data_IF_872016188958
#
_entry.id   IF_872016188958
#
_cell.length_a   1.000
_cell.length_b   1.000
_cell.length_c   1.000
_cell.angle_alpha   90.00
_cell.angle_beta   90.00
_cell.angle_gamma   90.00
#
_symmetry.space_group_name_H-M   'P 1'
#
loop_
_entity.id
_entity.type
_entity.pdbx_description
1 polymer ?
#
# COMPACT_ATOMS: atom_id res chain seq x y z
N UNK A 1 8.19 -38.78 26.94
CA UNK A 1 9.56 -37.61 26.09
C UNK A 1 8.60 -36.52 25.61
N UNK A 2 9.24 -35.28 26.52
CA UNK A 2 8.49 -33.51 26.08
C UNK A 2 8.64 -33.78 24.45
N UNK A 3 7.10 -33.72 23.67
CA UNK A 3 7.24 -33.39 22.37
C UNK A 3 8.47 -31.86 22.32
N UNK A 4 8.89 -31.83 21.53
CA UNK A 4 9.81 -30.24 21.32
C UNK A 4 8.85 -30.00 20.51
N UNK A 5 8.17 -28.45 21.40
CA UNK A 5 7.38 -27.58 20.41
C UNK A 5 7.48 -26.89 19.52
N UNK A 6 6.91 -26.79 18.38
CA UNK A 6 7.67 -26.31 17.21
C UNK A 6 8.28 -24.88 17.20
N UNK A 7 9.46 -24.58 16.85
CA UNK A 7 10.16 -23.52 16.94
C UNK A 7 10.10 -22.54 16.07
N UNK A 8 9.84 -21.13 15.78
CA UNK A 8 9.66 -20.15 14.54
C UNK A 8 11.19 -19.75 14.12
N UNK A 9 11.29 -20.20 12.96
CA UNK A 9 13.06 -19.65 12.29
C UNK A 9 12.86 -18.64 11.76
N UNK A 10 13.98 -17.57 11.56
CA UNK A 10 13.71 -16.27 10.94
C UNK A 10 14.12 -16.21 9.50
N UNK A 11 14.89 -17.60 9.29
CA UNK A 11 15.45 -18.00 8.06
C UNK A 11 16.73 -16.89 7.80
N UNK A 12 16.79 -16.08 6.83
CA UNK A 12 17.75 -14.88 5.95
C UNK A 12 17.07 -13.84 6.80
N UNK A 13 16.36 -13.26 7.42
CA UNK A 13 15.56 -12.22 8.23
C UNK A 13 16.79 -11.61 9.35
N UNK A 14 16.95 -10.26 9.42
CA UNK A 14 18.09 -9.46 10.11
C UNK A 14 17.23 -8.77 11.22
N UNK A 15 17.55 -7.78 12.07
CA UNK A 15 17.31 -6.77 12.55
C UNK A 15 17.09 -5.64 11.58
N UNK A 16 17.72 -5.41 10.39
CA UNK A 16 17.61 -4.65 9.22
C UNK A 16 16.66 -4.60 8.23
N UNK A 17 16.04 -6.10 8.04
CA UNK A 17 15.42 -6.19 7.29
C UNK A 17 13.94 -5.67 7.16
N UNK A 18 13.69 -5.30 5.73
CA UNK A 18 12.66 -4.41 5.98
C UNK A 18 11.22 -4.98 6.02
N UNK A 19 10.11 -3.88 6.29
CA UNK A 19 9.33 -4.33 7.30
C UNK A 19 8.50 -5.43 6.43
N UNK A 20 7.69 -5.16 5.37
CA UNK A 20 6.75 -5.74 4.69
C UNK A 20 7.16 -7.19 4.11
N UNK A 21 8.76 -7.35 3.82
CA UNK A 21 9.45 -9.06 3.27
C UNK A 21 10.01 -9.48 4.59
N UNK A 22 9.62 -9.17 6.21
CA UNK A 22 10.32 -9.57 6.87
C UNK A 22 8.69 -10.25 7.72
N UNK A 23 7.91 -9.40 7.32
CA UNK A 23 6.21 -10.09 7.70
C UNK A 23 5.86 -10.89 6.57
N UNK A 24 6.03 -10.91 5.43
CA UNK A 24 5.88 -12.10 4.47
C UNK A 24 6.41 -13.39 4.37
N UNK A 25 7.77 -12.75 4.90
CA UNK A 25 8.65 -14.46 4.98
C UNK A 25 8.09 -14.82 6.41
N UNK A 26 7.86 -14.19 7.65
CA UNK A 26 7.94 -14.63 8.82
C UNK A 26 6.33 -15.41 9.16
N UNK A 27 5.55 -14.91 8.09
CA UNK A 27 4.28 -15.49 8.19
C UNK A 27 3.76 -16.79 8.22
N UNK A 28 4.75 -17.67 7.15
CA UNK A 28 4.83 -19.19 6.60
C UNK A 28 5.30 -19.92 8.07
N UNK A 29 6.24 -19.12 9.13
CA UNK A 29 6.37 -19.70 10.05
C UNK A 29 5.50 -19.47 11.24
N UNK A 30 4.88 -18.69 11.23
CA UNK A 30 3.97 -18.34 12.53
C UNK A 30 2.62 -19.18 11.77
N UNK A 31 2.33 -19.35 10.87
CA UNK A 31 1.29 -20.32 10.32
C UNK A 31 1.77 -21.65 10.93
N UNK A 32 2.92 -22.33 10.27
CA UNK A 32 3.53 -24.05 11.06
C UNK A 32 3.55 -23.19 12.76
N UNK A 33 3.51 -22.45 13.34
CA UNK A 33 3.11 -22.26 14.09
C UNK A 33 1.85 -22.45 15.35
N UNK A 34 0.92 -22.33 14.83
CA UNK A 34 -0.44 -22.19 14.63
C UNK A 34 -1.27 -23.68 14.64
N UNK A 35 -0.41 -24.19 13.56
CA UNK A 35 -0.84 -25.07 13.22
C UNK A 35 0.10 -26.47 14.06
N UNK A 36 0.76 -25.93 15.20
CA UNK A 36 1.73 -26.58 16.08
C UNK A 36 0.72 -26.21 17.19
N UNK A 37 -0.11 -25.89 17.40
CA UNK A 37 -0.77 -25.50 18.95
C UNK A 37 -0.61 -24.43 19.77
N UNK A 38 0.74 -23.39 18.73
CA UNK A 38 1.25 -22.46 19.92
C UNK A 38 0.43 -21.34 19.91
N UNK A 39 0.36 -21.01 21.49
CA UNK A 39 -0.05 -19.77 21.45
C UNK A 39 -0.25 -18.73 21.38
N UNK A 40 -0.67 -17.25 21.19
CA UNK A 40 -0.17 -15.76 20.74
C UNK A 40 1.11 -15.60 21.77
N UNK A 41 1.13 -15.86 23.08
CA UNK A 41 2.01 -15.98 23.60
C UNK A 41 3.50 -16.67 23.71
N UNK A 42 3.21 -17.78 23.10
CA UNK A 42 4.47 -18.61 23.17
C UNK A 42 4.92 -17.73 21.63
N UNK A 43 4.34 -17.41 20.80
CA UNK A 43 4.44 -17.10 19.36
C UNK A 43 4.93 -15.28 19.53
N UNK A 44 4.54 -14.79 20.30
CA UNK A 44 4.85 -13.77 20.39
C UNK A 44 6.45 -13.74 21.60
N UNK A 45 6.33 -14.57 22.36
CA UNK A 45 8.09 -14.98 22.96
C UNK A 45 8.93 -15.59 21.73
N UNK A 46 8.62 -16.39 21.22
CA UNK A 46 9.59 -16.67 19.69
C UNK A 46 10.07 -15.79 18.89
N UNK A 47 8.92 -14.95 18.38
CA UNK A 47 9.40 -13.74 18.00
C UNK A 47 10.38 -12.76 18.40
N UNK A 48 10.03 -12.66 19.86
CA UNK A 48 11.22 -11.73 20.78
C UNK A 48 11.66 -12.10 20.85
N UNK A 49 12.63 -13.31 20.82
CA UNK A 49 13.55 -13.80 21.07
C UNK A 49 14.43 -13.79 19.63
N UNK A 50 13.89 -13.95 18.63
CA UNK A 50 14.60 -13.46 17.06
C UNK A 50 15.11 -12.32 17.36
N UNK A 51 13.97 -11.07 17.60
CA UNK A 51 14.57 -10.04 17.74
C UNK A 51 16.08 -9.50 18.63
N UNK A 52 15.81 -10.04 20.04
CA UNK A 52 17.21 -9.84 20.86
C UNK A 52 17.90 -10.65 20.33
N UNK A 53 18.17 -11.17 19.24
CA UNK A 53 19.59 -12.20 18.82
C UNK A 53 19.66 -11.18 17.09
N UNK A 54 18.29 -10.39 17.06
CA UNK A 54 19.21 -9.66 15.74
C UNK A 54 18.60 -10.83 14.39
N UNK A 55 17.79 -11.40 14.51
CA UNK A 55 17.47 -12.48 13.89
C UNK A 55 15.80 -11.82 12.74
N UNK A 56 15.44 -10.38 13.22
CA UNK A 56 14.17 -10.20 13.35
C UNK A 56 13.98 -8.35 13.63
N UNK A 57 13.19 -7.48 12.56
CA UNK A 57 13.24 -6.53 12.67
C UNK A 57 13.19 -5.72 14.09
N UNK A 58 13.95 -4.67 14.83
CA UNK A 58 13.75 -4.34 16.15
C UNK A 58 12.60 -3.80 16.91
N UNK A 59 12.20 -2.81 15.74
CA UNK A 59 10.80 -1.91 15.49
C UNK A 59 9.21 -2.62 15.49
N UNK A 60 9.34 -4.08 14.99
CA UNK A 60 8.29 -4.57 15.38
C UNK A 60 8.21 -6.05 16.27
N UNK A 61 6.22 -5.59 16.71
CA UNK A 61 6.08 -6.53 17.73
C UNK A 61 4.85 -7.27 17.26
N UNK A 62 5.06 -8.40 17.74
CA UNK A 62 3.47 -9.32 17.00
C UNK A 62 2.52 -9.18 17.89
N UNK A 63 1.50 -8.75 17.51
CA UNK A 63 -0.01 -8.78 17.94
C UNK A 63 -0.81 -9.94 18.06
N UNK A 64 -0.80 -10.67 16.84
CA UNK A 64 -1.56 -11.63 16.48
C UNK A 64 -1.94 -12.79 15.73
N UNK A 65 -2.05 -13.78 15.22
CA UNK A 65 -2.44 -14.48 14.17
C UNK A 65 -3.47 -15.27 13.44
N UNK A 66 -4.04 -15.26 12.59
CA UNK A 66 -5.33 -16.46 12.53
C UNK A 66 -4.58 -17.33 11.01
N UNK A 67 -5.01 -18.56 11.56
CA UNK A 67 -5.26 -19.82 10.58
C UNK A 67 -6.06 -20.31 10.11
N UNK A 68 -6.49 -20.42 9.15
CA UNK A 68 -8.00 -21.08 8.74
C UNK A 68 -8.01 -22.25 8.59
N UNK A 69 -8.37 -23.06 9.73
CA UNK A 69 -8.10 -24.66 9.70
C UNK A 69 -8.72 -25.53 8.43
N UNK A 70 -9.14 -25.16 7.87
CA UNK A 70 -10.25 -25.82 5.94
C UNK A 70 -9.04 -25.19 5.44
N UNK A 71 -9.03 -23.94 4.93
CA UNK A 71 -7.89 -23.32 3.92
C UNK A 71 -6.30 -23.75 3.93
N UNK A 72 -6.08 -23.37 5.36
CA UNK A 72 -4.82 -23.07 5.39
C UNK A 72 -4.52 -21.65 5.83
N UNK A 73 -5.04 -20.68 5.28
CA UNK A 73 -4.47 -19.36 4.76
C UNK A 73 -4.70 -18.41 6.14
N UNK A 74 -3.26 -18.07 6.31
CA UNK A 74 -3.10 -17.30 7.40
C UNK A 74 -2.43 -16.19 7.56
N UNK A 75 -3.20 -15.24 8.38
CA UNK A 75 -2.88 -13.57 8.75
C UNK A 75 -2.13 -13.57 9.67
N UNK A 76 -1.66 -12.68 9.47
CA UNK A 76 -0.77 -12.43 11.16
C UNK A 76 -0.49 -10.69 11.17
N UNK A 77 -0.68 -9.85 11.69
CA UNK A 77 -0.32 -8.55 12.61
C UNK A 77 0.74 -8.28 13.29
N UNK A 78 1.52 -6.94 13.21
CA UNK A 78 2.69 -6.71 13.57
C UNK A 78 2.77 -5.25 13.95
N UNK A 79 2.66 -4.52 15.05
CA UNK A 79 3.05 -3.40 15.31
C UNK A 79 4.17 -2.73 14.94
N UNK A 80 4.43 -1.74 13.93
CA UNK A 80 5.59 -1.13 13.90
C UNK A 80 5.59 0.37 14.74
N UNK A 81 6.51 -0.13 15.68
CA UNK A 81 6.87 1.11 17.41
C UNK A 81 7.27 1.88 16.60
N UNK A 82 7.88 2.39 15.72
CA UNK A 82 8.42 3.84 14.90
C UNK A 82 7.49 4.51 14.30
N UNK A 83 6.54 3.45 13.78
CA UNK A 83 5.01 4.54 12.84
C UNK A 83 3.80 4.47 13.70
N UNK A 84 3.87 3.59 15.01
CA UNK A 84 2.44 3.01 15.35
C UNK A 84 1.57 2.85 14.41
N UNK A 85 1.52 2.19 13.50
CA UNK A 85 0.91 1.40 12.53
C UNK A 85 1.26 0.21 11.96
N UNK A 86 -0.24 -0.70 12.17
CA UNK A 86 0.13 -1.92 12.00
C UNK A 86 0.22 -2.49 10.35
N UNK A 87 1.12 -3.53 10.33
CA UNK A 87 1.16 -4.37 9.06
C UNK A 87 0.74 -6.25 8.69
N UNK A 88 -0.39 -6.39 8.13
CA UNK A 88 -0.87 -7.53 8.39
C UNK A 88 0.12 -8.27 7.26
N UNK A 89 0.58 -9.56 7.77
CA UNK A 89 1.49 -9.97 6.54
C UNK A 89 -0.13 -11.54 6.37
N UNK A 90 -0.06 -11.93 5.04
CA UNK A 90 -0.65 -13.24 4.37
C UNK A 90 0.34 -13.93 3.90
N UNK A 91 0.20 -15.71 4.76
CA UNK A 91 0.76 -16.42 4.31
C UNK A 91 0.14 -17.32 2.68
N UNK A 92 1.34 -17.73 1.77
CA UNK A 92 1.19 -18.48 0.38
C UNK A 92 0.96 -19.58 0.69
N UNK A 93 0.85 -20.74 -0.07
CA UNK A 93 1.17 -22.09 0.26
C UNK A 93 1.83 -22.69 0.98
N UNK A 94 1.57 -23.28 2.18
CA UNK A 94 2.53 -23.79 2.56
C UNK A 94 2.02 -25.18 2.88
N UNK A 95 3.02 -26.11 1.46
CA UNK A 95 3.12 -27.47 1.32
C UNK A 95 3.11 -28.85 2.71
N UNK A 96 2.34 -29.03 3.51
CA UNK A 96 2.33 -29.72 3.99
C UNK A 96 2.49 -31.34 3.60
N UNK A 97 3.52 -32.02 4.42
CA UNK A 97 4.02 -33.29 3.18
C UNK A 97 3.11 -34.33 3.11
N UNK A 98 1.50 -34.01 3.63
CA UNK A 98 0.60 -35.05 3.39
C UNK A 98 0.15 -34.67 1.39
N UNK A 99 -0.04 -33.89 1.31
CA UNK A 99 -0.55 -33.29 0.09
C UNK A 99 0.45 -34.01 -0.97
N UNK A 100 1.41 -34.28 -0.97
CA UNK A 100 2.40 -33.79 -1.96
C UNK A 100 2.60 -35.58 -2.74
N UNK A 101 1.62 -36.75 -1.98
CA UNK A 101 1.61 -37.84 -3.07
C UNK A 101 0.40 -37.74 -4.29
N UNK A 102 -0.18 -36.65 -4.51
CA UNK A 102 -1.22 -36.31 -5.62
C UNK A 102 -0.66 -35.67 -6.37
N UNK A 103 0.62 -34.34 -6.52
CA UNK A 103 0.70 -33.42 -7.02
C UNK A 103 2.10 -33.22 -8.01
N UNK A 104 2.70 -34.70 -8.07
CA UNK A 104 4.02 -34.82 -8.84
C UNK A 104 3.75 -35.02 -10.87
N UNK A 105 3.66 -34.44 -11.59
CA UNK A 105 4.47 -34.44 -12.72
C UNK A 105 3.66 -33.33 -13.50
N UNK A 106 3.92 -32.15 -14.36
CA UNK A 106 4.89 -31.89 -15.41
C UNK A 106 6.17 -32.34 -15.82
N UNK A 107 7.26 -31.81 -15.33
CA UNK A 107 8.12 -30.95 -15.86
C UNK A 107 9.87 -31.16 -15.16
N UNK A 108 10.15 -32.62 -15.76
CA UNK A 108 10.92 -33.02 -15.48
C UNK A 108 12.72 -32.25 -15.84
N UNK A 109 13.68 -31.18 -14.75
CA UNK A 109 14.63 -31.01 -15.03
C UNK A 109 15.89 -31.35 -13.53
N UNK A 110 16.99 -31.41 -14.31
CA UNK A 110 18.23 -32.12 -13.64
C UNK A 110 19.12 -30.81 -12.37
N UNK A 111 19.57 -31.45 -11.62
CA UNK A 111 19.89 -31.03 -10.46
C UNK A 111 21.59 -30.70 -10.37
N UNK A 112 21.96 -29.63 -9.44
CA UNK A 112 23.34 -29.41 -8.89
C UNK A 112 23.02 -28.58 -7.18
N UNK A 113 23.99 -29.55 -6.18
CA UNK A 113 23.68 -29.52 -4.77
C UNK A 113 23.36 -28.88 -3.76
N UNK A 114 23.67 -27.25 -4.21
CA UNK A 114 22.74 -26.28 -2.82
C UNK A 114 21.88 -25.56 -3.77
N UNK A 115 22.33 -25.02 -5.20
CA UNK A 115 20.96 -24.87 -5.77
C UNK A 115 19.80 -25.63 -5.83
N UNK A 116 19.85 -26.85 -5.72
CA UNK A 116 18.95 -28.01 -5.47
C UNK A 116 17.91 -27.85 -4.07
N UNK A 117 18.58 -27.11 -3.04
CA UNK A 117 17.69 -26.83 -2.10
C UNK A 117 16.38 -25.87 -1.92
N UNK A 118 17.00 -24.56 -2.66
CA UNK A 118 16.54 -23.11 -2.75
C UNK A 118 15.29 -23.36 -4.36
N UNK A 119 16.07 -24.11 -5.46
CA UNK A 119 15.35 -24.59 -6.16
C UNK A 119 13.58 -25.32 -6.33
N UNK A 120 14.30 -26.30 -5.31
CA UNK A 120 13.19 -27.18 -5.07
C UNK A 120 12.06 -26.62 -4.20
N UNK A 121 12.36 -25.84 -3.00
CA UNK A 121 11.46 -25.20 -2.54
C UNK A 121 10.21 -24.72 -3.72
N UNK A 122 11.53 -23.10 -4.19
CA UNK A 122 10.97 -22.44 -5.32
C UNK A 122 10.11 -23.16 -6.05
N UNK A 123 10.22 -24.47 -6.71
CA UNK A 123 9.55 -25.41 -7.41
C UNK A 123 8.06 -26.38 -6.73
N UNK A 124 8.26 -26.28 -5.78
CA UNK A 124 7.18 -26.78 -5.00
C UNK A 124 6.36 -25.77 -4.86
N UNK A 125 6.60 -24.39 -4.08
CA UNK A 125 5.82 -23.45 -3.82
C UNK A 125 4.92 -23.14 -5.29
N UNK A 126 5.67 -22.81 -6.72
CA UNK A 126 5.48 -22.77 -8.04
C UNK A 126 4.71 -23.85 -8.43
N UNK A 127 4.71 -24.89 -8.24
CA UNK A 127 3.44 -26.20 -8.71
C UNK A 127 2.33 -26.00 -7.60
N UNK A 128 2.55 -25.89 -6.13
CA UNK A 128 1.17 -25.70 -5.98
C UNK A 128 0.23 -24.49 -6.03
N UNK A 129 1.03 -23.05 -5.86
CA UNK A 129 0.50 -21.86 -6.61
C UNK A 129 -0.02 -22.08 -8.25
N UNK A 130 0.58 -22.34 -8.78
CA UNK A 130 0.19 -22.82 -10.29
C UNK A 130 -1.22 -23.62 -10.59
N UNK A 131 -1.11 -24.73 -9.08
CA UNK A 131 -2.43 -25.27 -9.16
C UNK A 131 -3.88 -24.55 -8.62
N UNK A 132 -3.12 -23.48 -7.56
CA UNK A 132 -4.28 -22.80 -7.47
C UNK A 132 -4.74 -21.65 -7.92
N UNK A 133 -3.63 -21.06 -8.50
CA UNK A 133 -3.79 -19.40 -9.29
C UNK A 133 -4.72 -19.60 -10.86
N UNK A 134 -5.15 -21.09 -10.64
CA UNK A 134 -6.07 -21.32 -12.06
C UNK A 134 -7.70 -21.09 -11.96
N UNK A 135 -7.98 -20.36 -10.62
CA UNK A 135 -9.70 -19.68 -10.49
C UNK A 135 -9.58 -18.60 -9.72
N UNK A 136 -10.37 -17.68 -10.04
CA UNK A 136 -10.77 -16.32 -9.53
C UNK A 136 -11.34 -16.72 -8.57
N UNK A 137 -10.48 -15.86 -8.03
CA UNK A 137 -11.31 -15.80 -6.59
C UNK A 137 -11.51 -14.14 -6.29
N UNK A 138 -12.87 -13.96 -5.50
CA UNK A 138 -13.15 -12.28 -5.34
C UNK A 138 -13.40 -12.62 -3.15
N UNK A 139 -12.99 -11.14 -2.70
CA UNK A 139 -13.20 -10.83 -1.70
C UNK A 139 -14.74 -11.38 -0.76
N UNK A 140 -15.63 -11.77 -1.44
CA UNK A 140 -17.01 -12.78 -1.12
C UNK A 140 -16.51 -14.04 -0.47
N UNK A 141 -15.67 -14.59 -0.87
CA UNK A 141 -15.74 -16.00 -1.52
C UNK A 141 -15.52 -16.35 0.08
N UNK A 142 -16.04 -17.23 0.48
CA UNK A 142 -16.57 -18.05 1.85
C UNK A 142 -14.89 -18.31 2.58
N UNK A 143 -14.06 -18.80 1.57
CA UNK A 143 -12.15 -18.73 2.34
C UNK A 143 -11.44 -17.58 2.94
N UNK A 144 -12.35 -16.51 2.68
CA UNK A 144 -11.82 -15.05 3.05
C UNK A 144 -12.55 -14.78 4.27
N UNK A 145 -13.87 -15.11 4.67
CA UNK A 145 -14.77 -14.43 5.53
C UNK A 145 -14.12 -14.83 6.93
N UNK A 146 -13.02 -15.47 7.40
CA UNK A 146 -12.49 -15.66 8.78
C UNK A 146 -11.39 -14.49 8.06
N UNK A 147 -10.47 -14.66 7.30
CA UNK A 147 -9.83 -13.36 7.27
C UNK A 147 -10.15 -12.18 7.93
N UNK A 148 -11.15 -11.66 6.95
CA UNK A 148 -12.00 -10.79 6.77
C UNK A 148 -12.26 -9.99 8.26
N UNK A 149 -12.83 -11.46 9.00
CA UNK A 149 -13.13 -10.68 10.15
C UNK A 149 -11.74 -10.75 11.56
N UNK A 150 -10.82 -10.97 10.89
CA UNK A 150 -9.42 -10.80 11.52
C UNK A 150 -9.14 -9.59 11.51
N UNK A 151 -8.83 -8.88 9.93
CA UNK A 151 -8.49 -7.87 10.05
C UNK A 151 -9.55 -6.78 10.68
N UNK A 152 -10.96 -7.19 10.25
CA UNK A 152 -11.75 -6.36 11.31
C UNK A 152 -11.68 -6.01 12.55
N UNK A 153 -11.15 -7.04 12.96
CA UNK A 153 -11.15 -7.39 14.51
C UNK A 153 -9.71 -6.99 15.08
N UNK A 154 -8.57 -6.45 14.51
CA UNK A 154 -7.28 -5.84 13.84
C UNK A 154 -7.89 -4.24 14.30
N UNK A 155 -8.87 -3.82 13.19
CA UNK A 155 -9.27 -2.16 13.27
C UNK A 155 -9.61 -1.88 14.22
N UNK A 156 -10.11 -2.39 15.06
CA UNK A 156 -10.30 -1.80 16.33
C UNK A 156 -9.76 -1.37 17.15
N UNK A 157 -8.57 -1.40 17.60
CA UNK A 157 -7.48 -1.22 18.29
C UNK A 157 -6.73 -0.42 17.70
N UNK A 158 -6.12 -0.99 16.20
CA UNK A 158 -4.68 -0.47 15.53
C UNK A 158 -4.98 0.40 13.89
N UNK A 159 -4.76 0.98 13.76
CA UNK A 159 -4.89 1.59 12.21
C UNK A 159 -4.14 0.95 11.67
N UNK A 160 -4.36 -0.08 10.39
CA UNK A 160 -3.61 -0.69 9.61
C UNK A 160 -2.89 0.30 8.15
N UNK A 161 -1.41 -0.20 8.11
CA UNK A 161 -1.22 1.15 7.17
C UNK A 161 -1.16 -0.21 5.79
N UNK A 162 -0.83 -1.06 5.87
CA UNK A 162 0.01 -2.08 4.95
C UNK A 162 -0.75 -3.76 5.39
N UNK A 163 -1.30 -3.97 4.11
CA UNK A 163 -0.47 -5.88 3.99
C UNK A 163 -0.04 -6.27 3.03
N UNK A 164 0.56 -7.02 3.45
CA UNK A 164 1.86 -7.72 2.44
C UNK A 164 1.79 -9.57 2.48
N UNK A 165 2.18 -9.82 1.14
CA UNK A 165 2.46 -11.25 1.53
C UNK A 165 3.56 -11.74 0.13
N UNK A 166 3.23 -13.07 0.44
CA UNK A 166 4.36 -13.75 -0.92
C UNK A 166 3.16 -14.60 -1.80
N UNK A 167 3.49 -14.62 -2.98
CA UNK A 167 2.75 -15.63 -3.83
C UNK A 167 1.49 -15.61 -3.53
N UNK A 168 0.63 -16.67 -3.45
CA UNK A 168 -0.91 -17.12 -3.18
C UNK A 168 -1.04 -15.94 -2.10
N UNK A 169 -0.45 -15.65 -0.94
CA UNK A 169 -0.72 -14.98 -0.10
C UNK A 169 -0.10 -13.69 -0.43
N UNK A 170 0.43 -12.87 -1.59
CA UNK A 170 0.42 -12.01 -2.09
C UNK A 170 -0.84 -11.45 -2.84
N UNK A 171 -1.27 -12.25 -4.03
CA UNK A 171 -2.89 -12.47 -4.65
C UNK A 171 -3.97 -11.71 -3.44
N UNK A 172 -3.49 -13.22 -2.39
CA UNK A 172 -4.72 -12.76 -1.40
C UNK A 172 -4.61 -11.08 -0.57
N UNK A 173 -3.05 -10.88 -0.34
CA UNK A 173 -3.11 -9.92 0.14
C UNK A 173 -3.56 -8.51 -1.06
N UNK A 174 -3.58 -8.34 -1.80
CA UNK A 174 -4.46 -7.43 -3.25
C UNK A 174 -5.48 -7.14 -3.15
N UNK A 175 -6.26 -8.41 -2.85
CA UNK A 175 -7.63 -8.75 -3.04
C UNK A 175 -8.15 -7.70 -1.61
N UNK A 176 -7.67 -8.84 -0.61
CA UNK A 176 -8.24 -8.28 0.72
C UNK A 176 -8.06 -6.56 1.32
N UNK A 177 -6.61 -6.80 0.77
CA UNK A 177 -6.27 -4.82 0.99
C UNK A 177 -7.43 -4.38 0.61
N UNK A 178 -7.34 -4.52 -1.00
CA UNK A 178 -8.44 -3.28 -1.42
C UNK A 178 -9.77 -3.79 -0.85
N UNK A 179 -10.22 -4.70 -0.14
CA UNK A 179 -11.89 -4.85 0.08
C UNK A 179 -11.77 -4.14 1.49
N UNK A 180 -10.72 -4.20 1.92
CA UNK A 180 -10.98 -3.55 3.55
C UNK A 180 -10.71 -1.89 3.48
N UNK A 181 -10.40 -1.02 2.11
CA UNK A 181 -9.52 -0.06 2.09
C UNK A 181 -8.40 0.40 2.93
N UNK A 182 -7.47 -0.71 2.90
CA UNK A 182 -6.04 -0.67 3.65
C UNK A 182 -5.37 0.05 2.81
N UNK A 183 -4.70 1.44 2.96
CA UNK A 183 -3.81 2.23 2.17
C UNK A 183 -2.74 1.51 1.08
N UNK A 184 -2.12 0.83 1.85
CA UNK A 184 -0.78 -0.13 1.19
C UNK A 184 -1.03 -1.52 1.16
N UNK A 185 -0.62 -2.02 -0.38
CA UNK A 185 -0.48 -3.20 -0.23
C UNK A 185 0.85 -3.28 -0.96
N UNK A 186 1.74 -4.31 -0.63
CA UNK A 186 3.35 -4.81 -0.64
C UNK A 186 3.60 -5.99 -1.18
N UNK A 187 3.43 -6.31 -2.71
CA UNK A 187 3.33 -8.07 -2.38
C UNK A 187 4.76 -8.44 -3.51
N UNK A 188 5.08 -9.80 -3.08
CA UNK A 188 6.64 -10.52 -3.12
C UNK A 188 5.72 -11.21 -4.47
N UNK A 189 6.55 -11.41 -5.01
CA UNK A 189 6.40 -12.64 -6.58
C UNK A 189 4.77 -13.12 -6.27
N UNK A 190 3.38 -12.51 -6.79
CA UNK A 190 2.52 -12.67 -6.32
C UNK A 190 2.24 -13.53 -7.33
N UNK A 191 1.07 -14.21 -6.55
CA UNK A 191 0.02 -15.45 -8.02
C UNK A 191 -0.34 -13.90 -8.84
N UNK A 192 -0.68 -14.13 -9.92
CA UNK A 192 -1.81 -13.70 -10.88
C UNK A 192 -3.56 -13.02 -10.26
N UNK A 193 -4.03 -12.06 -10.58
CA UNK A 193 -5.63 -12.09 -9.80
C UNK A 193 -6.46 -13.14 -10.42
N UNK A 194 -6.18 -12.79 -11.73
CA UNK A 194 -6.92 -14.34 -12.86
C UNK A 194 -5.91 -14.65 -13.82
N UNK A 195 -6.47 -16.13 -14.39
CA UNK A 195 -5.23 -16.30 -15.97
C UNK A 195 -6.46 -16.92 -16.61
N UNK A 196 -7.02 -16.07 -17.60
CA UNK A 196 -8.58 -16.17 -18.68
C UNK A 196 -7.93 -17.24 -19.52
N UNK A 197 -6.56 -17.39 -20.21
CA UNK A 197 -6.83 -18.33 -21.36
C UNK A 197 -6.64 -20.11 -20.78
N UNK A 198 -5.56 -19.86 -20.13
CA UNK A 198 -5.74 -21.49 -19.39
C UNK A 198 -6.53 -22.27 -19.03
N UNK A 199 -7.59 -21.44 -18.39
CA UNK A 199 -8.61 -21.76 -17.52
C UNK A 199 -10.03 -22.73 -18.46
N UNK A 200 -9.78 -22.39 -19.83
CA UNK A 200 -10.55 -22.87 -21.07
C UNK A 200 -10.19 -24.11 -21.61
N UNK A 201 -8.69 -24.46 -21.62
CA UNK A 201 -7.86 -25.98 -21.72
C UNK A 201 -7.98 -26.79 -20.44
N UNK A 202 -7.89 -26.41 -19.61
CA UNK A 202 -7.84 -27.09 -18.30
C UNK A 202 -9.39 -27.57 -17.70
N UNK A 203 -9.92 -26.65 -17.72
CA UNK A 203 -11.15 -26.97 -16.77
C UNK A 203 -12.48 -27.03 -17.94
N UNK A 204 -12.33 -26.85 -19.00
CA UNK A 204 -13.71 -26.95 -20.49
C UNK A 204 -14.58 -25.85 -20.30
N UNK A 205 -15.50 -25.41 -21.67
CA UNK A 205 -15.93 -24.23 -21.85
C UNK A 205 -17.28 -24.03 -20.57
N UNK A 206 -17.98 -24.92 -20.01
CA UNK A 206 -19.34 -24.66 -19.57
C UNK A 206 -19.05 -23.99 -17.78
N UNK A 207 -17.68 -24.77 -17.73
CA UNK A 207 -17.16 -24.06 -16.37
C UNK A 207 -16.26 -22.65 -15.76
N UNK A 208 -16.03 -22.19 -16.98
CA UNK A 208 -15.69 -21.36 -17.35
C UNK A 208 -16.66 -19.58 -17.27
N UNK A 209 -18.10 -20.06 -16.64
CA UNK A 209 -18.74 -19.08 -16.77
C UNK A 209 -19.01 -17.80 -15.36
N UNK A 210 -18.95 -18.80 -14.34
CA UNK A 210 -18.79 -18.39 -13.36
C UNK A 210 -17.69 -17.61 -12.89
N UNK A 211 -17.10 -17.67 -13.83
CA UNK A 211 -15.17 -17.49 -13.77
C UNK A 211 -15.09 -15.97 -14.26
N UNK A 212 -15.67 -16.07 -15.60
CA UNK A 212 -15.95 -14.59 -16.29
C UNK A 212 -16.41 -13.30 -15.09
N UNK A 213 -17.71 -13.88 -14.65
CA UNK A 213 -18.26 -12.74 -13.53
C UNK A 213 -17.48 -12.20 -12.83
N UNK A 214 -16.75 -13.22 -11.69
CA UNK A 214 -15.59 -13.03 -10.84
C UNK A 214 -14.58 -12.09 -11.67
N UNK A 215 -13.85 -12.56 -12.69
CA UNK A 215 -13.34 -11.66 -13.61
C UNK A 215 -13.60 -10.28 -13.75
N UNK A 216 -14.90 -10.22 -14.10
CA UNK A 216 -15.12 -8.36 -14.73
C UNK A 216 -15.44 -7.99 -13.12
N UNK A 217 -15.68 -8.44 -11.94
CA UNK A 217 -15.91 -8.04 -10.58
C UNK A 217 -14.51 -7.83 -10.20
N UNK A 218 -13.45 -8.44 -10.27
CA UNK A 218 -12.04 -8.52 -9.89
C UNK A 218 -11.58 -7.01 -10.54
N UNK A 219 -11.42 -6.85 -11.67
CA UNK A 219 -10.99 -6.19 -12.69
C UNK A 219 -11.51 -4.79 -12.55
N UNK A 220 -13.08 -4.35 -11.99
CA UNK A 220 -13.45 -3.21 -11.55
C UNK A 220 -13.14 -2.91 -10.45
N UNK A 221 -13.50 -3.74 -9.18
CA UNK A 221 -12.84 -3.54 -8.33
C UNK A 221 -11.69 -3.18 -7.82
N UNK A 222 -10.98 -3.93 -8.53
CA UNK A 222 -9.01 -3.17 -8.30
C UNK A 222 -9.43 -2.04 -8.77
N UNK A 223 -9.73 -1.96 -10.37
CA UNK A 223 -9.77 -0.08 -10.81
C UNK A 223 -10.14 0.90 -9.98
N UNK A 224 -11.33 0.39 -9.36
CA UNK A 224 -11.58 1.34 -8.22
C UNK A 224 -11.35 1.24 -6.68
N UNK A 225 -9.83 0.43 -6.63
CA UNK A 225 -9.33 0.75 -5.65
C UNK A 225 -8.28 1.81 -5.49
N UNK A 226 -8.27 3.01 -4.70
CA UNK A 226 -7.35 3.80 -4.41
C UNK A 226 -6.60 4.25 -3.40
N UNK A 227 -6.09 3.06 -3.06
CA UNK A 227 -4.91 3.06 -2.72
C UNK A 227 -3.54 2.45 -3.05
N UNK A 228 -2.46 2.21 -2.66
CA UNK A 228 -1.03 2.16 -3.50
C UNK A 228 -1.49 0.23 -3.20
N UNK A 229 -0.83 -0.51 -4.59
CA UNK A 229 -0.21 -1.40 -4.52
C UNK A 229 0.79 -1.41 -5.48
N UNK A 230 1.81 -1.92 -5.23
CA UNK A 230 3.32 -2.63 -5.59
C UNK A 230 3.59 -3.98 -5.38
N UNK A 231 4.24 -4.65 -6.39
CA UNK A 231 4.17 -5.98 -6.86
C UNK A 231 5.79 -6.05 -6.98
N UNK A 232 6.72 -6.59 -5.96
CA UNK A 232 8.17 -7.01 -6.43
C UNK A 232 8.47 -7.98 -6.73
N UNK A 233 8.74 -8.15 -7.56
CA UNK A 233 9.28 -9.72 -8.57
C UNK A 233 10.29 -9.60 -9.01
N UNK A 234 11.19 -11.08 -8.49
CA UNK A 234 12.51 -11.45 -9.23
C UNK A 234 12.46 -11.41 -10.58
N UNK A 235 13.85 -11.51 -10.87
CA UNK A 235 13.24 -11.56 -12.71
C UNK A 235 13.64 -12.89 -12.79
N UNK A 236 13.70 -14.26 -12.23
CA UNK A 236 13.63 -15.40 -12.73
C UNK A 236 12.10 -15.92 -12.41
N UNK A 237 11.56 -15.40 -11.55
CA UNK A 237 10.52 -15.33 -11.29
C UNK A 237 9.70 -16.73 -12.25
N UNK A 238 10.01 -17.97 -11.98
CA UNK A 238 9.22 -18.56 -12.70
C UNK A 238 7.33 -18.55 -13.42
N UNK A 239 6.76 -17.68 -12.16
CA UNK A 239 5.40 -17.45 -12.20
C UNK A 239 5.43 -16.21 -13.59
N UNK A 240 5.86 -15.61 -13.82
CA UNK A 240 6.17 -14.25 -14.59
C UNK A 240 6.45 -15.31 -15.81
N UNK A 241 7.20 -16.14 -16.06
CA UNK A 241 7.87 -16.65 -17.04
C UNK A 241 6.81 -17.40 -17.73
N UNK A 242 6.05 -18.22 -17.29
CA UNK A 242 4.61 -19.17 -17.89
C UNK A 242 3.27 -18.57 -18.20
N UNK A 243 3.52 -17.14 -17.09
CA UNK A 243 1.65 -16.50 -17.29
C UNK A 243 2.03 -15.41 -18.48
N UNK A 244 3.00 -15.10 -18.93
CA UNK A 244 3.54 -14.03 -19.97
C UNK A 244 3.03 -14.04 -20.56
N UNK A 245 3.10 -15.37 -21.41
CA UNK A 245 2.13 -15.99 -22.61
C UNK A 245 0.81 -16.45 -22.55
N UNK A 246 -0.18 -15.79 -21.72
CA UNK A 246 -1.54 -15.98 -21.41
C UNK A 246 -1.87 -14.75 -20.72
N UNK A 247 -3.45 -14.16 -21.44
CA UNK A 247 -4.29 -13.19 -20.63
C UNK A 247 -4.31 -13.56 -19.21
N UNK A 248 -3.43 -12.43 -18.39
CA UNK A 248 -3.77 -12.83 -16.89
C UNK A 248 -4.23 -11.29 -16.54
N UNK A 249 -4.61 -10.98 -15.51
CA UNK A 249 -4.62 -10.16 -15.11
C UNK A 249 -3.88 -9.74 -13.56
N UNK A 250 -3.38 -8.36 -13.37
CA UNK A 250 -2.33 -8.15 -12.34
C UNK A 250 -2.91 -6.96 -11.83
N UNK A 251 -2.22 -6.56 -10.55
CA UNK A 251 -2.52 -5.16 -10.25
C UNK A 251 -1.57 -4.44 -9.62
N UNK A 252 -1.42 -2.81 -9.65
CA UNK A 252 -0.67 -2.28 -9.23
C UNK A 252 0.49 -1.85 -9.64
N UNK A 253 1.54 -0.93 -9.66
CA UNK A 253 3.18 -0.68 -9.94
C UNK A 253 3.79 -2.31 -9.76
N UNK A 254 5.21 -2.39 -10.77
CA UNK A 254 5.60 -3.45 -10.61
C UNK A 254 7.37 -3.36 -10.52
N UNK A 255 7.35 -3.96 -9.14
CA UNK A 255 9.25 -3.30 -9.69
C UNK A 255 9.82 -5.02 -9.60
N UNK A 256 10.96 -4.71 -11.11
CA UNK A 256 11.14 -5.77 -11.14
C UNK A 256 12.91 -5.79 -10.41
N UNK A 257 13.57 -6.69 -9.96
CA UNK A 257 14.69 -6.74 -9.03
C UNK A 257 15.35 -8.20 -9.81
N UNK A 258 16.34 -7.66 -10.47
CA UNK A 258 17.20 -8.19 -11.36
C UNK A 258 18.81 -8.94 -10.02
N UNK A 259 17.79 -9.89 -9.66
CA UNK A 259 18.67 -10.94 -8.80
C UNK A 259 19.21 -12.28 -9.14
N UNK A 260 18.53 -12.87 -10.43
CA UNK A 260 18.80 -14.14 -10.65
C UNK A 260 18.28 -15.29 -9.97
N UNK A 261 17.07 -14.71 -9.17
CA UNK A 261 16.58 -15.44 -7.89
C UNK A 261 14.94 -15.78 -8.83
N UNK A 262 14.67 -17.14 -8.68
CA UNK A 262 13.16 -17.55 -9.08
C UNK A 262 12.09 -17.65 -7.66
N UNK A 263 11.36 -17.97 -7.64
CA UNK A 263 10.17 -17.70 -6.79
C UNK A 263 10.45 -17.52 -5.07
N UNK A 264 11.18 -17.60 -4.87
CA UNK A 264 11.18 -18.09 -3.35
C UNK A 264 11.40 -16.53 -3.01
N UNK A 265 10.87 -16.24 -1.66
CA UNK A 265 10.83 -15.06 -0.35
C UNK A 265 12.45 -14.73 -0.47
N UNK A 266 13.39 -15.83 -0.36
CA UNK A 266 14.75 -15.51 -0.47
C UNK A 266 15.70 -14.49 -0.89
N UNK A 267 15.04 -14.60 -2.11
CA UNK A 267 15.39 -13.90 -3.19
C UNK A 267 15.48 -12.26 -2.51
N UNK A 268 14.93 -12.13 -1.55
CA UNK A 268 14.00 -10.50 -1.41
C UNK A 268 14.94 -10.49 -0.26
N UNK A 269 15.28 -11.16 0.61
CA UNK A 269 16.09 -11.06 1.70
C UNK A 269 17.72 -10.31 1.78
N UNK A 270 18.25 -10.32 0.81
CA UNK A 270 19.38 -10.13 0.30
C UNK A 270 20.18 -8.95 0.55
N UNK A 271 21.13 -8.53 0.76
CA UNK A 271 21.54 -7.31 1.11
C UNK A 271 21.23 -6.19 0.88
N UNK A 272 21.66 -6.01 -0.89
CA UNK A 272 21.14 -5.59 -1.81
C UNK A 272 19.98 -5.41 -2.49
N UNK A 273 19.10 -6.53 -2.43
CA UNK A 273 17.62 -6.68 -2.53
C UNK A 273 16.83 -5.89 -1.47
N UNK A 274 17.37 -5.60 -0.40
CA UNK A 274 16.83 -5.33 0.32
C UNK A 274 16.70 -3.29 0.76
N UNK A 275 17.86 -3.41 0.06
CA UNK A 275 18.16 -1.92 -0.37
C UNK A 275 17.61 -1.37 -1.50
N UNK A 276 17.23 -1.87 -2.19
CA UNK A 276 16.04 -1.87 -3.60
C UNK A 276 14.71 -1.61 -3.56
N UNK A 277 14.85 -2.21 -2.16
CA UNK A 277 13.13 -2.54 -1.38
C UNK A 277 12.82 -1.51 -0.69
N UNK A 278 13.57 -1.11 0.38
CA UNK A 278 13.86 0.08 1.33
C UNK A 278 13.65 1.47 0.38
N UNK A 279 14.24 1.90 -0.67
CA UNK A 279 14.60 2.81 -1.88
C UNK A 279 13.39 2.83 -2.49
N UNK A 280 12.67 1.73 -2.95
CA UNK A 280 11.53 1.96 -3.26
C UNK A 280 9.86 2.23 -2.20
N UNK A 281 10.35 1.66 -0.91
CA UNK A 281 9.33 2.19 -0.43
C UNK A 281 9.20 3.15 0.70
N UNK A 282 10.23 4.13 0.53
CA UNK A 282 10.78 5.07 0.86
C UNK A 282 9.88 6.12 -0.01
N UNK A 283 9.93 5.70 -0.93
CA UNK A 283 9.54 6.70 -1.99
C UNK A 283 7.75 7.07 -1.83
N UNK A 284 7.38 5.97 -1.61
CA UNK A 284 5.53 5.92 -1.09
C UNK A 284 5.34 6.49 0.50
N UNK A 285 6.33 6.49 1.01
CA UNK A 285 6.03 6.84 2.42
C UNK A 285 6.68 8.21 2.69
N UNK A 286 7.28 8.60 1.80
CA UNK A 286 7.93 10.12 1.75
C UNK A 286 6.91 10.54 1.45
N UNK A 287 5.91 10.40 0.70
CA UNK A 287 5.07 10.87 0.25
C UNK A 287 3.63 10.83 1.60
N UNK A 288 3.07 9.61 1.72
CA UNK A 288 1.90 9.67 3.30
C UNK A 288 2.43 9.90 4.43
N UNK A 289 3.92 10.13 4.88
CA UNK A 289 4.57 10.65 6.11
C UNK A 289 4.97 11.96 6.26
N UNK A 290 5.05 12.64 4.99
CA UNK A 290 5.22 14.19 4.77
C UNK A 290 3.63 14.48 4.93
N UNK A 291 2.27 14.01 4.66
CA UNK A 291 1.36 14.35 4.68
C UNK A 291 0.72 14.44 6.03
N UNK A 292 0.75 13.30 7.03
CA UNK A 292 0.78 12.87 7.82
C UNK A 292 1.44 13.74 9.14
N UNK A 293 2.66 14.36 8.93
CA UNK A 293 3.24 15.28 9.70
C UNK A 293 2.50 16.69 9.32
N UNK A 294 2.58 16.93 8.37
CA UNK A 294 2.12 18.22 8.07
C UNK A 294 0.49 18.72 8.82
N UNK A 295 0.14 17.19 8.64
CA UNK A 295 -1.57 17.72 9.01
C UNK A 295 -1.50 17.64 10.91
N UNK A 296 -0.91 16.98 11.45
CA UNK A 296 -0.43 16.78 13.11
C UNK A 296 -0.10 17.84 13.48
N UNK A 297 1.35 18.58 12.56
CA UNK A 297 1.80 19.97 13.03
C UNK A 297 0.71 21.06 12.80
N UNK A 298 0.01 21.26 11.94
CA UNK A 298 -0.96 22.19 11.26
C UNK A 298 -2.40 21.91 12.76
N UNK A 299 -2.58 20.59 13.10
CA UNK A 299 -3.39 20.41 14.20
C UNK A 299 -2.93 20.82 15.26
N UNK A 300 -1.69 20.58 15.92
CA UNK A 300 -0.79 21.00 17.04
C UNK A 300 -1.22 23.11 16.84
N UNK A 301 -0.93 23.34 15.83
CA UNK A 301 -0.60 24.77 15.90
C UNK A 301 -2.32 25.48 16.22
N UNK A 302 -3.31 24.65 15.77
CA UNK A 302 -4.47 25.08 15.53
C UNK A 302 -4.82 25.08 16.97
N UNK A 303 -5.17 24.04 17.81
CA UNK A 303 -5.64 23.60 19.16
C UNK A 303 -4.84 25.34 19.75
N UNK A 304 -3.55 25.35 19.72
CA UNK A 304 -3.09 26.66 20.55
C UNK A 304 -3.11 27.98 20.12
N UNK A 305 -3.84 28.01 18.96
CA UNK A 305 -5.07 29.32 18.23
C UNK A 305 -5.97 29.55 18.82
N UNK A 306 -6.94 27.99 18.85
CA UNK A 306 -8.13 28.28 19.48
C UNK A 306 -8.01 28.04 21.03
N UNK A 307 -6.75 27.40 22.08
CA UNK A 307 -6.84 27.88 23.17
C UNK A 307 -6.22 29.51 23.75
N UNK A 308 -5.71 30.61 22.70
CA UNK A 308 -5.52 31.87 22.66
C UNK A 308 -7.01 32.25 22.94
N UNK A 309 -8.00 31.93 21.25
CA UNK A 309 -9.42 32.47 21.50
C UNK A 309 -10.23 32.31 22.85
N UNK A 310 -10.33 31.05 23.38
CA UNK A 310 -10.63 30.90 24.88
C UNK A 310 -10.67 31.62 25.71
N UNK A 311 -8.69 31.76 25.76
CA UNK A 311 -8.12 32.54 26.89
C UNK A 311 -8.91 34.29 26.56
N UNK A 312 -9.22 34.57 25.44
CA UNK A 312 -9.74 36.30 25.21
C UNK A 312 -10.98 36.01 25.33
N UNK A 313 -11.70 35.41 24.91
CA UNK A 313 -13.36 35.38 25.57
C UNK A 313 -13.74 35.32 26.89
N UNK A 314 -12.60 34.78 27.99
CA UNK A 314 -12.70 34.71 29.28
C UNK A 314 -12.30 36.07 29.39
N UNK A 315 -11.11 36.24 29.32
CA UNK A 315 -10.68 37.65 29.37
C UNK A 315 -11.59 39.27 29.33
N UNK A 316 -12.68 39.41 27.55
CA UNK A 316 -12.87 39.71 27.34
C UNK A 316 -14.35 39.87 28.30
N UNK A 317 -14.77 38.94 28.71
CA UNK A 317 -16.13 38.90 30.06
C UNK A 317 -15.63 38.71 30.79
N UNK A 318 -14.50 39.11 31.82
CA UNK A 318 -14.28 39.41 32.85
C UNK A 318 -14.25 41.17 32.64
N UNK A 319 -13.73 41.84 31.92
CA UNK A 319 -13.78 42.97 31.74
C UNK A 319 -15.29 43.53 31.25
N UNK A 320 -16.15 42.98 30.77
CA UNK A 320 -17.19 43.54 30.36
C UNK A 320 -18.09 43.15 31.28
N UNK A 321 -18.17 42.89 32.58
CA UNK A 321 -18.93 42.68 33.62
C UNK A 321 -20.04 40.93 33.34
N UNK A 322 -19.64 40.22 32.54
CA UNK A 322 -19.62 38.82 32.12
C UNK A 322 -20.77 38.89 31.24
N UNK A 323 -21.40 39.93 30.58
CA UNK A 323 -21.49 39.33 29.21
C UNK A 323 -20.89 39.99 28.64
N UNK A 324 -20.47 39.28 26.80
CA UNK A 324 -19.69 39.85 25.79
C UNK A 324 -20.97 40.30 24.91
N UNK A 325 -20.20 41.70 24.04
CA UNK A 325 -20.74 42.84 23.50
C UNK A 325 -21.39 41.31 22.02
N UNK A 326 -22.36 41.92 21.43
CA UNK A 326 -22.45 41.31 19.91
C UNK A 326 -21.61 41.61 19.17
N UNK A 327 -21.06 42.89 19.13
CA UNK A 327 -19.71 42.96 18.16
C UNK A 327 -18.49 42.16 18.80
N UNK A 328 -17.86 42.06 19.91
CA UNK A 328 -17.39 40.79 20.93
C UNK A 328 -17.36 39.62 20.77
N UNK A 329 -18.57 39.11 20.55
CA UNK A 329 -19.38 37.74 19.89
C UNK A 329 -18.88 37.19 18.42
N UNK A 330 -18.66 38.46 17.74
CA UNK A 330 -18.67 37.96 16.20
C UNK A 330 -17.40 38.25 16.22
N UNK A 331 -16.84 39.13 17.03
CA UNK A 331 -15.25 39.03 16.56
C UNK A 331 -14.47 37.80 16.74
N UNK A 332 -14.68 36.90 18.09
CA UNK A 332 -14.54 36.11 18.21
C UNK A 332 -14.74 34.66 17.54
N UNK A 333 -16.30 34.54 17.01
CA UNK A 333 -16.29 33.52 15.97
C UNK A 333 -15.54 33.81 14.42
N UNK A 334 -15.58 35.14 14.03
CA UNK A 334 -14.78 35.20 12.80
C UNK A 334 -13.56 34.79 13.11
N UNK A 335 -12.72 35.18 14.09
CA UNK A 335 -10.62 34.58 14.75
C UNK A 335 -11.28 33.04 14.57
N UNK A 336 -12.00 32.41 15.11
CA UNK A 336 -12.25 30.75 14.67
C UNK A 336 -12.41 30.45 13.88
N UNK A 337 -13.16 31.34 12.87
CA UNK A 337 -13.47 30.68 11.67
C UNK A 337 -12.15 31.16 10.75
N UNK A 338 -11.21 32.19 11.01
CA UNK A 338 -10.24 32.43 10.42
C UNK A 338 -8.69 31.33 10.86
N UNK A 339 -8.95 31.06 11.96
CA UNK A 339 -7.95 30.26 12.64
C UNK A 339 -8.16 28.65 11.59
N UNK A 340 -9.07 28.21 11.93
CA UNK A 340 -9.43 27.20 11.06
C UNK A 340 -9.43 26.67 9.40
N UNK A 341 -9.68 28.71 8.74
CA UNK A 341 -10.03 28.42 7.66
C UNK A 341 -7.89 28.28 7.11
N UNK A 342 -6.90 29.01 7.96
CA UNK A 342 -5.85 29.37 7.65
C UNK A 342 -5.14 27.99 7.56
N UNK A 343 -5.27 27.11 8.52
CA UNK A 343 -5.15 25.53 8.63
C UNK A 343 -5.15 24.82 7.08
N UNK A 344 -6.51 25.19 6.85
CA UNK A 344 -7.14 24.17 5.81
C UNK A 344 -6.45 24.82 4.38
N UNK A 345 -6.06 26.02 4.29
CA UNK A 345 -5.17 26.63 3.53
C UNK A 345 -4.07 25.89 3.23
N UNK A 346 -3.15 26.01 4.25
CA UNK A 346 -2.05 25.21 4.78
C UNK A 346 -1.79 24.11 4.43
N UNK A 347 -3.19 23.14 4.50
CA UNK A 347 -3.37 22.02 4.58
C UNK A 347 -2.67 21.48 2.93
N UNK A 348 -3.81 22.04 1.91
CA UNK A 348 -4.31 21.93 1.04
C UNK A 348 -2.78 22.38 -0.04
N UNK A 349 -2.46 23.66 0.38
CA UNK A 349 -1.22 24.05 -0.33
C UNK A 349 0.37 22.86 -0.05
N UNK A 350 -0.03 22.44 1.04
CA UNK A 350 1.23 21.05 1.38
C UNK A 350 1.19 19.95 -0.01
N UNK A 351 -0.17 19.38 0.46
CA UNK A 351 -0.69 18.47 -0.04
C UNK A 351 -0.69 18.37 -1.86
N UNK A 352 -1.21 19.58 -2.15
CA UNK A 352 -0.60 20.13 -3.41
C UNK A 352 1.13 20.20 -4.18
N UNK A 353 1.75 20.72 -3.12
CA UNK A 353 3.14 20.49 -3.24
C UNK A 353 3.57 19.21 -3.80
N UNK A 354 2.89 18.49 -2.92
CA UNK A 354 3.36 16.42 -2.82
C UNK A 354 2.90 16.28 -4.05
N UNK A 355 1.36 16.31 -4.17
CA UNK A 355 0.93 15.81 -5.76
C UNK A 355 1.63 16.10 -6.91
N UNK A 356 2.22 17.07 -6.76
CA UNK A 356 2.60 18.60 -7.90
C UNK A 356 3.93 17.15 -8.20
N UNK A 357 5.20 17.33 -7.08
CA UNK A 357 6.14 16.16 -6.94
C UNK A 357 5.78 15.01 -7.49
N UNK A 358 4.54 14.30 -7.06
CA UNK A 358 4.44 12.95 -7.48
C UNK A 358 4.19 12.69 -8.82
N UNK A 359 3.05 13.52 -9.27
CA UNK A 359 2.89 13.50 -10.99
C UNK A 359 4.20 13.96 -11.80
N UNK A 360 4.93 14.78 -11.27
CA UNK A 360 6.09 14.97 -11.99
C UNK A 360 7.23 13.56 -11.68
N UNK A 361 6.62 12.89 -10.99
CA UNK A 361 7.59 11.77 -11.19
C UNK A 361 6.84 10.53 -11.74
N UNK A 362 5.62 10.38 -11.87
CA UNK A 362 4.60 9.99 -12.92
C UNK A 362 5.22 10.36 -14.46
N UNK A 363 5.16 11.64 -14.81
CA UNK A 363 5.08 11.97 -16.10
C UNK A 363 6.77 11.58 -16.84
N UNK A 364 7.90 11.63 -15.75
CA UNK A 364 9.27 10.97 -16.25
C UNK A 364 9.11 9.29 -15.94
N UNK A 365 8.49 8.76 -15.38
CA UNK A 365 7.78 7.45 -15.55
C UNK A 365 7.04 7.10 -17.04
N UNK A 366 6.10 7.73 -17.50
CA UNK A 366 5.64 7.60 -18.67
C UNK A 366 7.01 7.78 -19.65
N UNK A 367 7.92 8.87 -19.85
CA UNK A 367 8.47 8.93 -20.71
C UNK A 367 9.54 7.64 -20.70
N UNK A 368 10.50 7.19 -19.69
CA UNK A 368 10.64 6.35 -19.14
C UNK A 368 10.19 5.34 -20.10
N UNK A 369 9.02 4.54 -20.07
CA UNK A 369 8.34 3.46 -20.55
C UNK A 369 8.15 3.54 -21.35
N UNK A 370 8.01 4.80 -22.74
CA UNK A 370 7.59 5.00 -24.16
C UNK A 370 9.74 4.61 -24.57
N UNK A 371 10.55 5.06 -23.69
CA UNK A 371 12.04 5.29 -23.77
C UNK A 371 12.05 3.50 -23.91
N UNK A 372 12.18 2.79 -23.08
CA UNK A 372 11.76 1.00 -22.65
C UNK A 372 11.38 0.41 -23.97
N UNK A 373 10.20 0.46 -24.25
CA UNK A 373 9.39 0.30 -25.24
C UNK A 373 10.29 0.38 -26.43
N UNK A 374 10.73 1.54 -26.97
CA UNK A 374 11.09 1.58 -27.81
C UNK A 374 12.62 1.05 -28.05
N UNK A 375 13.41 0.70 -27.07
CA UNK A 375 14.71 -0.05 -26.92
C UNK A 375 14.20 -1.40 -26.83
N UNK A 376 12.96 -1.92 -26.56
CA UNK A 376 12.61 -3.23 -26.57
C UNK A 376 12.43 -3.88 -28.15
N UNK A 377 11.74 -2.99 -28.88
CA UNK A 377 11.76 -2.91 -30.05
C UNK A 377 12.74 -2.54 -31.29
N UNK A 378 14.00 -2.15 -30.69
CA UNK A 378 14.89 -1.58 -31.46
C UNK A 378 15.78 -3.57 -31.47
N UNK A 379 15.41 -3.85 -30.01
CA UNK A 379 16.18 -5.38 -30.04
C UNK A 379 15.82 -6.41 -30.79
N UNK A 380 14.47 -6.88 -30.56
CA UNK A 380 13.85 -7.44 -31.18
C UNK A 380 13.45 -7.31 -33.08
N UNK A 381 13.48 -5.74 -33.45
CA UNK A 381 13.44 -5.82 -34.65
C UNK A 381 14.90 -5.31 -35.09
N UNK A 382 16.16 -5.61 -34.43
CA UNK A 382 17.17 -5.38 -35.15
C UNK A 382 17.77 -4.85 -36.72
N UNK A 383 17.17 -5.62 -37.44
CA UNK A 383 16.99 -5.52 -38.88
C UNK A 383 16.17 -4.21 -39.32
N UNK A 384 15.43 -3.38 -39.10
CA UNK A 384 14.39 -2.42 -39.30
C UNK A 384 14.84 -1.16 -39.05
N UNK A 385 14.90 0.03 -39.39
CA UNK A 385 14.54 1.26 -38.96
C UNK A 385 14.44 1.64 -37.57
N UNK A 386 14.87 3.15 -37.17
CA UNK A 386 13.74 3.20 -36.30
C UNK A 386 12.65 3.71 -36.70
N UNK A 387 12.17 3.92 -37.37
CA UNK A 387 10.84 4.22 -37.80
C UNK A 387 9.94 3.66 -38.03
N UNK A 388 10.48 2.33 -38.74
CA UNK A 388 10.09 0.68 -38.91
C UNK A 388 9.25 0.24 -37.67
N UNK A 389 10.59 0.34 -36.64
CA UNK A 389 10.40 -0.33 -35.46
C UNK A 389 9.17 0.85 -34.53
N UNK A 390 9.39 1.98 -34.95
CA UNK A 390 8.07 2.68 -34.17
C UNK A 390 6.31 2.38 -34.89
N UNK A 391 6.59 2.63 -36.43
CA UNK A 391 5.48 2.18 -37.08
C UNK A 391 4.78 0.82 -36.80
N UNK A 392 5.54 -0.69 -36.04
CA UNK A 392 5.41 -1.51 -35.95
C UNK A 392 4.72 -2.04 -34.04
N UNK A 393 5.33 -0.46 -33.51
CA UNK A 393 5.12 -0.50 -32.33
C UNK A 393 3.45 0.22 -32.19
N UNK A 394 3.41 1.02 -33.29
CA UNK A 394 1.69 2.04 -33.65
C UNK A 394 0.88 1.36 -33.75
N UNK A 395 0.92 0.21 -34.94
CA UNK A 395 0.16 -1.23 -35.25
C UNK A 395 -0.08 -1.81 -34.14
N UNK A 396 0.65 -2.02 -33.46
CA UNK A 396 0.63 -2.94 -31.95
C UNK A 396 -0.30 -2.21 -30.89
N UNK A 397 -0.73 -1.06 -31.42
CA UNK A 397 -1.46 0.09 -30.29
C UNK A 397 -0.53 0.72 -29.26
N UNK A 398 0.95 0.58 -29.46
CA UNK A 398 1.47 1.43 -28.79
C UNK A 398 2.79 2.64 -29.01
N UNK A 399 2.24 3.91 -28.92
CA UNK A 399 2.69 4.80 -29.01
C UNK A 399 2.78 5.87 -28.23
N UNK A 400 3.69 6.98 -28.62
CA UNK A 400 3.46 8.19 -27.74
C UNK A 400 2.56 8.58 -27.00
N UNK A 401 1.85 8.76 -27.64
CA UNK A 401 0.46 9.88 -27.59
C UNK A 401 -0.38 9.15 -26.50
N UNK A 402 -0.12 7.59 -26.55
CA UNK A 402 -0.97 6.84 -25.53
C UNK A 402 -0.20 6.67 -24.20
N UNK A 403 1.17 6.43 -24.18
CA UNK A 403 2.38 6.12 -23.07
C UNK A 403 2.19 7.69 -22.42
N UNK A 404 2.82 8.39 -22.83
CA UNK A 404 2.92 9.44 -22.89
C UNK A 404 2.43 11.20 -22.87
N UNK A 405 1.78 11.12 -24.42
CA UNK A 405 1.09 12.50 -24.13
C UNK A 405 -0.58 12.50 -23.47
N UNK A 406 -1.47 11.46 -23.69
CA UNK A 406 -2.81 11.71 -23.12
C UNK A 406 -2.74 11.27 -21.47
N UNK A 407 -1.38 10.79 -20.74
CA UNK A 407 -1.33 10.56 -19.14
C UNK A 407 -0.69 12.11 -18.92
N UNK A 408 0.08 12.71 -19.25
CA UNK A 408 0.60 13.67 -18.96
C UNK A 408 -0.33 15.25 -19.46
N UNK A 409 -1.43 14.77 -20.23
CA UNK A 409 -2.69 15.59 -20.43
C UNK A 409 -3.39 15.86 -19.34
N UNK A 410 -3.68 14.25 -18.72
CA UNK A 410 -4.80 14.24 -17.33
C UNK A 410 -4.00 14.40 -16.19
N UNK A 411 -2.18 14.73 -16.07
CA UNK A 411 -1.94 15.07 -14.77
C UNK A 411 -2.02 16.52 -15.22
N UNK A 412 -1.42 17.29 -15.94
CA UNK A 412 -1.82 18.91 -16.06
C UNK A 412 -3.10 19.30 -15.84
N UNK A 413 -4.37 19.09 -16.56
CA UNK A 413 -5.93 18.77 -15.91
C UNK A 413 -6.04 18.70 -14.50
N UNK A 414 -5.23 17.64 -13.84
CA UNK A 414 -6.32 17.67 -12.35
C UNK A 414 -5.27 18.14 -11.66
N UNK A 415 -3.78 18.84 -11.93
CA UNK A 415 -3.29 19.77 -11.64
C UNK A 415 -3.83 20.88 -11.82
N UNK A 416 -4.34 21.84 -12.60
CA UNK A 416 -4.99 22.50 -12.56
C UNK A 416 -6.59 22.67 -11.76
N UNK A 417 -7.45 21.59 -12.13
CA UNK A 417 -8.31 21.54 -10.35
C UNK A 417 -7.83 21.97 -9.58
N UNK A 418 -7.00 20.71 -9.04
CA UNK A 418 -6.51 21.48 -7.57
C UNK A 418 -5.94 22.62 -7.53
N UNK A 419 -5.38 23.36 -8.21
CA UNK A 419 -5.00 24.97 -8.55
C UNK A 419 -6.27 25.37 -8.26
N UNK A 420 -7.04 25.52 -8.63
CA UNK A 420 -8.35 25.87 -8.61
C UNK A 420 -8.84 25.72 -6.87
N UNK A 421 -8.98 24.83 -6.52
CA UNK A 421 -9.39 24.74 -5.24
C UNK A 421 -8.59 25.38 -4.24
N UNK A 422 -7.16 24.97 -4.38
CA UNK A 422 -6.62 26.19 -3.27
C UNK A 422 -6.74 27.88 -3.31
N UNK A 423 -6.97 28.34 -4.25
CA UNK A 423 -7.35 29.62 -5.01
C UNK A 423 -8.91 30.08 -4.17
N UNK A 424 -9.84 29.01 -4.01
CA UNK A 424 -10.87 29.11 -3.39
C UNK A 424 -10.74 29.46 -2.17
N UNK A 425 -10.03 28.54 -1.36
CA UNK A 425 -9.48 28.59 -0.03
C UNK A 425 -8.39 29.94 0.47
N UNK A 426 -7.88 30.00 -0.40
CA UNK A 426 -7.40 31.37 -0.35
C UNK A 426 -8.05 32.72 -0.31
N UNK A 427 -8.99 33.05 -1.59
CA UNK A 427 -10.31 33.96 -1.39
C UNK A 427 -10.90 33.68 0.01
N UNK A 428 -10.96 32.52 0.51
CA UNK A 428 -12.08 32.08 1.66
C UNK A 428 -11.57 33.35 2.96
N UNK A 429 -10.54 32.97 2.99
CA UNK A 429 -9.43 33.41 4.04
C UNK A 429 -9.22 34.56 3.93
N UNK A 430 -9.00 35.32 2.75
CA UNK A 430 -8.69 36.83 2.41
C UNK A 430 -10.18 37.77 2.64
N UNK A 431 -11.84 36.79 2.62
CA UNK A 431 -12.87 37.15 2.85
C UNK A 431 -12.95 37.21 4.55
N UNK A 432 -12.51 36.71 5.34
CA UNK A 432 -13.06 36.61 7.13
C UNK A 432 -11.28 37.87 7.27
N UNK A 433 -10.37 37.33 6.31
CA UNK A 433 -9.47 38.46 7.21
C UNK A 433 -10.66 40.06 6.99
N UNK A 434 -11.09 40.32 5.57
CA UNK A 434 -11.72 42.29 5.65
C UNK A 434 -12.89 41.63 6.56
N UNK A 435 -13.09 41.04 6.37
CA UNK A 435 -14.61 40.95 7.88
C UNK A 435 -14.10 41.44 9.63
N UNK A 436 -13.19 40.42 9.68
CA UNK A 436 -12.48 41.22 11.02
C UNK A 436 -11.83 42.77 11.07
N UNK A 437 -10.88 42.61 9.65
CA UNK A 437 -10.71 44.53 9.77
C UNK A 437 -11.63 45.70 9.69
N UNK A 438 -13.10 44.91 9.38
CA UNK A 438 -14.08 46.05 9.06
C UNK A 438 -14.86 45.92 10.32
N UNK A 439 -14.74 44.77 11.23
CA UNK A 439 -15.26 45.34 12.85
C UNK A 439 -14.51 45.58 13.77
N UNK A 440 -13.15 45.51 13.67
CA UNK A 440 -12.12 46.39 14.58
C UNK A 440 -12.10 47.66 14.26
N UNK A 441 -12.34 48.35 12.98
CA UNK A 441 -12.29 49.38 12.59
C UNK A 441 -13.50 50.31 12.76
N UNK A 442 -14.42 49.66 12.91
CA UNK A 442 -15.60 50.17 13.07
C UNK A 442 -15.81 50.19 14.84
N UNK A 443 -15.38 49.47 15.81
CA UNK A 443 -15.43 49.53 16.98
C UNK A 443 -14.57 50.81 17.73
N UNK A 444 -13.29 50.77 16.44
CA UNK A 444 -12.22 51.64 16.71
C UNK A 444 -13.20 53.26 16.86
N UNK A 445 -13.76 53.16 15.68
CA UNK A 445 -14.27 54.62 15.52
C UNK A 445 -15.21 54.82 15.96
N UNK A 446 -16.02 53.72 17.13
CA UNK A 446 -17.10 54.21 18.15
C UNK A 446 -16.65 54.48 19.63
N UNK A 447 -15.62 53.94 19.81
CA UNK A 447 -14.80 54.26 20.83
C UNK A 447 -14.14 55.89 20.71
N UNK A 448 -13.49 55.82 19.77
CA UNK A 448 -13.23 57.33 19.73
C UNK A 448 -14.21 58.60 19.90
N UNK A 449 -15.47 57.96 19.04
CA UNK A 449 -16.79 58.73 19.14
C UNK A 449 -17.46 59.48 20.75
N UNK A 450 -17.21 57.89 21.24
CA UNK A 450 -17.53 58.29 23.03
C UNK A 450 -16.42 58.92 24.03
N UNK A 451 -15.36 58.63 23.48
CA UNK A 451 -14.01 59.40 24.55
C UNK A 451 -14.05 61.01 23.92
N UNK A 452 -14.88 61.32 22.99
CA UNK A 452 -14.67 62.95 22.71
C UNK A 452 -16.20 63.36 23.15
N UNK A 453 -16.93 62.67 23.85
CA UNK A 453 -17.98 63.44 24.65
C UNK A 453 -18.27 63.09 26.26
N UNK A 454 -16.79 62.20 26.70
CA UNK A 454 -16.48 62.30 27.97
C UNK A 454 -15.18 63.65 28.39
#
# INVERSE_FOLDING_TARGET
MKQNKYQIKSKNITNYSEETSSISNISYEIENANNNNLNSSKINRQVSNLKRNNKFPSNLEYINSYTDPNTGTTSTAFLNKDTGKVTVGMAGTNVHGNQLKNTLNPFNFVKDKQEAIDARGSLQDFVADANIGLTTVTDKDTHFKNTQQFIKDIKKDYDIDTITGHSLGGRDAIIIGASNDIDNVVAYNPAPLTVKDIRTFIKGPLSSFSDKEKDEYIELFIKNYDGNILRIVSDKDELNGIVKNTQYVSAGNEMVIKNGKGHSMIGFLGKREQREIKAELEKLKDYQDANNKSFVAAKKQTSNKLQQIDILKASMGQVSGGALSSSQQKLLEFLTALSLAEILSQMIEKEMQQLRKMYADREKLFEKNWEDVQESGREIGKHLSNGEVVGALDAGSVNENKLVTMPHSKISNKLTQLTNVSSQYDTYVLKIKTSINEIVAKDQSLASQIGDLV
#
